data_IF_032946658567
#
_entry.id   IF_032946658567
#
_cell.length_a   1.000
_cell.length_b   1.000
_cell.length_c   1.000
_cell.angle_alpha   90.00
_cell.angle_beta   90.00
_cell.angle_gamma   90.00
#
_symmetry.space_group_name_H-M   'P 1'
#
loop_
_entity.id
_entity.type
_entity.pdbx_description
1 polymer ?
#
# COMPACT_ATOMS: atom_id res chain seq x y z
N UNK A 1 -14.12 -41.86 15.64
CA UNK A 1 -13.63 -42.41 14.61
C UNK A 1 -13.76 -41.19 13.25
N UNK A 2 -13.69 -39.89 13.54
CA UNK A 2 -11.70 -39.47 13.27
C UNK A 2 -11.86 -39.88 11.32
N UNK A 3 -11.72 -38.19 10.51
CA UNK A 3 -11.10 -37.93 9.16
C UNK A 3 -12.32 -38.61 8.18
N UNK A 4 -12.83 -37.89 7.69
CA UNK A 4 -13.64 -37.15 6.33
C UNK A 4 -12.33 -36.01 6.08
N UNK A 5 -11.13 -36.41 5.59
CA UNK A 5 -9.57 -36.32 5.54
C UNK A 5 -9.26 -36.43 4.23
N UNK A 6 -10.23 -36.10 3.03
CA UNK A 6 -9.27 -35.89 1.48
C UNK A 6 -10.23 -35.84 0.55
N UNK A 7 -11.26 -34.64 0.31
CA UNK A 7 -11.37 -33.68 -0.50
C UNK A 7 -11.21 -32.22 -0.20
N UNK A 8 -9.67 -31.92 -0.59
CA UNK A 8 -9.40 -30.74 -1.10
C UNK A 8 -9.60 -30.60 -2.35
N UNK A 9 -10.62 -30.56 -3.25
CA UNK A 9 -10.90 -30.42 -4.30
C UNK A 9 -10.39 -29.30 -4.94
N UNK A 10 -9.44 -29.35 -6.07
CA UNK A 10 -8.68 -28.02 -6.65
C UNK A 10 -9.56 -27.10 -6.64
N UNK A 11 -9.12 -25.98 -5.94
CA UNK A 11 -9.76 -24.62 -5.79
C UNK A 11 -10.17 -24.26 -7.26
N UNK A 12 -11.38 -23.95 -7.67
CA UNK A 12 -11.72 -23.25 -9.12
C UNK A 12 -10.88 -22.35 -9.31
N UNK A 13 -10.12 -21.98 -10.93
CA UNK A 13 -9.67 -20.93 -10.76
C UNK A 13 -10.15 -19.58 -10.33
N UNK A 14 -10.92 -19.44 -10.75
CA UNK A 14 -11.46 -17.79 -10.25
C UNK A 14 -11.62 -17.68 -9.12
N UNK A 15 -11.76 -18.67 -8.17
CA UNK A 15 -11.34 -18.65 -6.35
C UNK A 15 -10.00 -18.08 -6.03
N UNK A 16 -9.19 -18.59 -6.75
CA UNK A 16 -8.04 -18.37 -6.82
C UNK A 16 -7.20 -16.71 -6.98
N UNK A 17 -8.03 -16.39 -8.20
CA UNK A 17 -8.24 -15.33 -9.14
C UNK A 17 -8.63 -14.30 -8.24
N UNK A 18 -9.53 -14.12 -7.48
CA UNK A 18 -10.40 -13.42 -6.90
C UNK A 18 -9.83 -13.39 -5.74
N UNK A 19 -9.37 -14.14 -4.85
CA UNK A 19 -8.25 -14.45 -3.19
C UNK A 19 -7.20 -13.31 -3.98
N UNK A 20 -6.73 -13.96 -5.02
CA UNK A 20 -5.26 -13.00 -5.25
C UNK A 20 -5.74 -11.58 -6.04
N UNK A 21 -7.32 -11.48 -6.21
CA UNK A 21 -6.97 -10.00 -6.53
C UNK A 21 -7.62 -9.26 -5.40
N UNK A 22 -8.07 -9.35 -4.06
CA UNK A 22 -8.00 -8.99 -3.00
C UNK A 22 -6.94 -8.89 -2.25
N UNK A 23 -5.98 -9.49 -2.17
CA UNK A 23 -4.70 -9.42 -1.80
C UNK A 23 -4.06 -8.07 -2.73
N UNK A 24 -3.74 -8.13 -4.04
CA UNK A 24 -2.98 -7.18 -4.75
C UNK A 24 -4.06 -5.57 -4.40
N UNK A 25 -5.36 -5.25 -4.21
CA UNK A 25 -5.89 -4.59 -4.20
C UNK A 25 -5.67 -3.90 -3.05
N UNK A 26 -5.67 -5.03 -1.66
CA UNK A 26 -5.15 -4.46 -0.25
C UNK A 26 -3.73 -3.74 -0.36
N UNK A 27 -2.50 -4.50 -1.18
CA UNK A 27 -1.16 -3.72 -1.36
C UNK A 27 -1.48 -2.06 -2.19
N UNK A 28 -2.29 -2.11 -3.02
CA UNK A 28 -2.77 -1.35 -3.85
C UNK A 28 -3.17 0.30 -2.71
N UNK A 29 -4.12 -0.27 -2.00
CA UNK A 29 -4.69 0.46 -0.53
C UNK A 29 -3.59 0.62 0.08
N UNK A 30 -2.87 -0.01 0.84
CA UNK A 30 -1.75 0.05 1.43
C UNK A 30 -0.26 0.88 0.81
N UNK A 31 -0.52 1.22 -0.20
CA UNK A 31 0.84 1.87 -0.84
C UNK A 31 0.38 3.57 -1.35
N UNK A 32 -1.14 3.73 -1.61
CA UNK A 32 -1.80 4.82 -1.71
C UNK A 32 -2.14 5.23 -0.06
N UNK A 33 -2.28 4.96 0.96
CA UNK A 33 -2.06 5.01 2.10
C UNK A 33 -1.19 5.52 2.59
N UNK A 34 -0.10 4.91 2.52
CA UNK A 34 1.29 5.75 2.46
C UNK A 34 1.79 7.10 1.75
N UNK A 35 1.28 7.21 0.34
CA UNK A 35 1.08 7.89 -0.52
C UNK A 35 0.67 9.28 0.62
N UNK A 36 -0.36 9.25 0.72
CA UNK A 36 -1.32 10.16 1.12
C UNK A 36 -0.99 10.76 2.57
N UNK A 37 -0.04 9.70 3.58
CA UNK A 37 0.60 9.99 4.79
C UNK A 37 1.79 11.30 4.47
N UNK A 38 2.84 10.57 3.65
CA UNK A 38 4.05 11.59 3.18
C UNK A 38 3.47 12.72 2.64
N UNK A 39 2.44 12.75 1.71
CA UNK A 39 2.11 14.34 0.99
C UNK A 39 1.11 14.79 2.23
N UNK A 40 0.89 14.56 3.53
CA UNK A 40 0.23 15.50 4.05
C UNK A 40 1.03 15.72 5.25
N UNK A 41 2.52 15.14 5.81
CA UNK A 41 3.82 15.08 6.22
C UNK A 41 4.93 16.40 5.28
N UNK A 42 4.85 16.26 3.96
CA UNK A 42 5.69 17.14 3.16
C UNK A 42 5.01 18.52 2.92
N UNK A 43 4.36 18.28 2.69
CA UNK A 43 3.74 19.75 2.00
C UNK A 43 2.64 20.63 2.15
N UNK A 44 1.87 21.89 2.70
CA UNK A 44 0.72 22.14 2.95
C UNK A 44 0.02 21.76 1.43
N UNK A 45 0.21 20.86 0.87
CA UNK A 45 -0.73 20.59 -0.27
C UNK A 45 -2.03 20.29 0.09
N UNK A 46 -2.65 21.19 -0.79
CA UNK A 46 -4.32 20.43 -0.61
C UNK A 46 -4.87 19.78 -1.34
N UNK A 47 -5.70 18.91 -0.27
CA UNK A 47 -5.92 17.32 -0.80
C UNK A 47 -6.59 16.96 -1.98
N UNK A 48 -5.62 16.66 -2.88
CA UNK A 48 -6.40 16.64 -4.19
C UNK A 48 -6.92 15.21 -4.63
N UNK A 49 -7.44 14.74 -4.48
CA UNK A 49 -8.63 13.31 -4.66
C UNK A 49 -7.93 12.76 -6.19
N UNK A 50 -8.17 13.52 -6.93
CA UNK A 50 -7.67 13.47 -8.83
C UNK A 50 -6.19 12.77 -8.40
N UNK A 51 -5.01 13.30 -7.75
CA UNK A 51 -3.80 12.73 -7.41
C UNK A 51 -3.45 11.50 -7.05
N UNK A 52 -4.62 10.75 -6.20
CA UNK A 52 -4.51 10.04 -5.30
C UNK A 52 -5.39 8.68 -6.09
N UNK A 53 -6.45 9.05 -7.12
CA UNK A 53 -6.88 8.25 -7.96
C UNK A 53 -6.06 7.89 -9.43
N UNK A 54 -5.26 8.80 -9.56
CA UNK A 54 -4.03 8.89 -10.52
C UNK A 54 -3.28 7.90 -10.34
N UNK A 55 -2.63 8.19 -8.82
CA UNK A 55 -1.77 7.28 -8.33
C UNK A 55 -2.24 5.44 -8.19
N UNK A 56 -3.61 5.54 -7.97
CA UNK A 56 -4.04 4.34 -7.75
C UNK A 56 -4.35 3.77 -9.05
N UNK A 57 -4.56 4.04 -9.83
CA UNK A 57 -4.52 3.63 -11.31
C UNK A 57 -3.32 3.54 -11.95
N UNK A 58 -2.45 3.58 -11.70
CA UNK A 58 -0.81 3.87 -11.77
C UNK A 58 -0.36 2.46 -11.16
N UNK A 59 -0.44 2.22 -9.59
CA UNK A 59 -0.43 1.02 -8.98
C UNK A 59 -1.23 -0.05 -9.32
N UNK A 60 -2.29 -0.27 -9.96
CA UNK A 60 -3.16 -1.31 -10.43
C UNK A 60 -2.56 -1.34 -11.62
N UNK A 61 -2.36 -0.49 -12.71
CA UNK A 61 -1.62 -0.77 -13.97
C UNK A 61 -0.67 -1.42 -13.70
N UNK A 62 0.28 -0.81 -12.87
CA UNK A 62 1.90 -1.51 -12.46
C UNK A 62 1.95 -2.84 -11.90
N UNK A 63 0.63 -3.54 -11.16
CA UNK A 63 0.63 -5.02 -10.84
C UNK A 63 0.18 -5.71 -12.07
N UNK A 64 -1.01 -5.24 -12.80
CA UNK A 64 -1.28 -5.60 -14.01
C UNK A 64 -0.34 -6.22 -14.61
N UNK A 65 0.99 -5.17 -14.89
CA UNK A 65 1.79 -5.55 -15.89
C UNK A 65 2.78 -6.30 -15.65
N UNK A 66 2.69 -6.49 -14.38
CA UNK A 66 4.02 -7.16 -13.72
C UNK A 66 3.54 -8.81 -13.68
N UNK A 67 2.30 -9.31 -13.70
CA UNK A 67 1.24 -10.11 -13.49
C UNK A 67 1.31 -10.87 -15.29
N UNK A 68 0.99 -9.75 -16.16
CA UNK A 68 1.60 -9.85 -17.85
C UNK A 68 3.16 -10.65 -17.87
N UNK A 69 4.16 -9.87 -17.47
CA UNK A 69 5.07 -10.37 -17.44
C UNK A 69 5.74 -11.85 -16.93
N UNK A 70 4.80 -11.83 -15.43
CA UNK A 70 5.45 -13.38 -15.02
C UNK A 70 4.43 -14.18 -15.92
N UNK A 71 3.45 -13.80 -16.49
CA UNK A 71 2.48 -15.08 -17.56
C UNK A 71 3.66 -15.25 -18.78
N UNK A 72 4.43 -14.62 -18.89
CA UNK A 72 5.14 -14.72 -20.39
C UNK A 72 6.47 -15.27 -19.86
N UNK A 73 6.52 -15.34 -18.54
CA UNK A 73 8.57 -16.34 -17.83
C UNK A 73 7.68 -17.35 -17.74
N UNK A 74 6.48 -17.68 -17.30
CA UNK A 74 5.93 -19.07 -16.88
C UNK A 74 5.58 -19.36 -17.92
N UNK A 75 5.22 -19.13 -19.62
CA UNK A 75 4.92 -19.41 -20.88
C UNK A 75 6.54 -20.13 -21.40
N UNK A 76 7.34 -18.89 -21.25
CA UNK A 76 8.71 -19.59 -21.42
C UNK A 76 9.57 -20.87 -20.79
N UNK A 77 9.28 -21.14 -19.50
CA UNK A 77 10.04 -21.80 -18.81
C UNK A 77 8.76 -23.50 -19.37
N UNK A 78 7.51 -23.10 -19.21
CA UNK A 78 6.95 -24.16 -19.88
C UNK A 78 7.38 -25.02 -21.25
N UNK A 79 7.47 -24.22 -22.38
CA UNK A 79 8.00 -23.66 -23.77
C UNK A 79 9.33 -24.73 -23.59
N UNK A 80 10.44 -24.22 -22.62
CA UNK A 80 11.45 -25.09 -22.58
C UNK A 80 11.27 -26.56 -21.85
N UNK A 81 10.56 -26.69 -20.99
CA UNK A 81 10.18 -28.09 -20.59
C UNK A 81 9.40 -28.55 -21.80
N UNK A 82 8.47 -28.28 -22.26
CA UNK A 82 8.09 -29.21 -23.46
C UNK A 82 9.29 -29.30 -24.38
N UNK A 83 10.12 -28.54 -24.63
CA UNK A 83 11.15 -28.80 -25.86
C UNK A 83 11.77 -29.82 -25.28
N UNK A 84 12.50 -30.09 -23.97
CA UNK A 84 13.27 -31.39 -23.57
C UNK A 84 12.58 -32.47 -23.49
N UNK A 85 11.22 -32.57 -23.56
CA UNK A 85 10.47 -33.49 -23.17
C UNK A 85 10.50 -33.89 -24.93
N UNK A 86 10.58 -33.60 -25.98
CA UNK A 86 10.51 -33.97 -27.22
C UNK A 86 11.64 -35.18 -27.68
N UNK A 87 13.07 -35.27 -26.19
CA UNK A 87 13.86 -36.14 -26.47
C UNK A 87 13.94 -37.01 -25.39
N UNK A 88 12.83 -37.05 -24.75
CA UNK A 88 13.00 -38.27 -23.86
C UNK A 88 11.32 -38.98 -22.85
N UNK A 89 11.32 -40.02 -23.01
CA UNK A 89 10.00 -39.86 -22.56
C UNK A 89 9.73 -39.49 -20.85
N UNK A 90 8.90 -39.13 -20.38
CA UNK A 90 8.33 -38.04 -18.80
C UNK A 90 8.07 -38.67 -18.45
N UNK A 91 8.58 -38.32 -16.96
CA UNK A 91 8.58 -38.86 -15.71
C UNK A 91 6.78 -38.16 -15.35
N UNK A 92 5.94 -38.87 -14.73
CA UNK A 92 4.78 -38.68 -14.01
C UNK A 92 4.68 -37.07 -13.14
N UNK A 93 6.42 -36.74 -12.62
CA UNK A 93 6.48 -35.52 -11.99
C UNK A 93 6.43 -34.30 -13.13
N UNK A 94 7.08 -34.36 -14.15
CA UNK A 94 7.28 -33.80 -15.09
C UNK A 94 5.99 -33.32 -15.82
N UNK A 95 5.14 -34.19 -15.88
CA UNK A 95 3.58 -34.01 -16.45
C UNK A 95 2.85 -33.13 -15.42
N UNK A 96 2.84 -33.32 -14.29
CA UNK A 96 2.45 -32.76 -13.32
C UNK A 96 3.04 -31.01 -13.10
N UNK A 97 4.42 -30.88 -13.54
CA UNK A 97 4.67 -29.60 -13.23
C UNK A 97 4.36 -28.48 -14.53
N UNK A 98 3.87 -29.36 -16.00
CA UNK A 98 3.92 -29.36 -16.72
C UNK A 98 2.33 -28.14 -16.70
N UNK A 99 1.48 -29.25 -16.16
CA UNK A 99 -0.04 -29.06 -15.91
C UNK A 99 -0.08 -27.68 -14.64
N UNK A 100 0.73 -27.54 -13.94
CA UNK A 100 0.93 -26.48 -13.13
C UNK A 100 1.53 -25.19 -13.64
N UNK A 101 2.67 -24.99 -14.56
CA UNK A 101 2.67 -23.98 -15.03
C UNK A 101 1.65 -23.80 -15.71
N UNK A 102 0.69 -24.53 -16.59
CA UNK A 102 -0.44 -23.95 -17.45
C UNK A 102 -1.57 -22.95 -16.70
N UNK A 103 -1.92 -24.12 -15.27
CA UNK A 103 -2.85 -22.86 -14.24
C UNK A 103 -1.89 -22.23 -13.76
N UNK A 104 -0.53 -22.04 -13.75
CA UNK A 104 0.16 -20.26 -13.21
C UNK A 104 -0.21 -19.71 -14.09
N UNK A 105 0.15 -19.84 -15.39
CA UNK A 105 0.22 -18.72 -16.94
C UNK A 105 -1.29 -18.21 -16.67
N UNK A 106 -2.31 -19.56 -16.39
CA UNK A 106 -3.55 -18.42 -16.47
C UNK A 106 -4.01 -17.95 -15.47
N UNK A 107 -3.80 -17.99 -14.33
CA UNK A 107 -3.92 -17.18 -12.90
C UNK A 107 -2.79 -15.97 -13.18
N UNK A 108 -2.03 -15.62 -13.63
CA UNK A 108 -1.46 -14.27 -14.02
C UNK A 108 -2.10 -13.90 -15.09
N UNK A 109 -2.61 -14.40 -16.36
CA UNK A 109 -3.74 -13.54 -17.04
C UNK A 109 -4.55 -13.19 -16.76
N UNK A 110 -5.62 -14.08 -15.97
CA UNK A 110 -6.80 -13.39 -15.46
C UNK A 110 -6.57 -11.86 -14.23
N UNK A 111 -5.63 -12.41 -13.55
CA UNK A 111 -5.52 -11.73 -12.55
C UNK A 111 -5.03 -10.07 -13.39
N UNK A 112 -4.05 -9.97 -14.22
CA UNK A 112 -4.05 -8.95 -14.66
C UNK A 112 -5.49 -8.08 -15.81
N UNK A 113 -5.87 -8.76 -16.49
CA UNK A 113 -7.26 -8.41 -16.46
C UNK A 113 -8.25 -8.07 -15.74
N UNK A 114 -8.18 -8.76 -14.01
CA UNK A 114 -9.10 -7.82 -13.24
C UNK A 114 -8.57 -6.90 -12.69
N UNK A 115 -7.39 -6.77 -12.69
CA UNK A 115 -6.56 -5.88 -12.13
C UNK A 115 -6.81 -4.55 -13.17
N UNK A 116 -6.66 -4.79 -14.07
CA UNK A 116 -6.36 -3.88 -15.28
C UNK A 116 -8.34 -3.34 -15.46
N UNK A 117 -9.20 -3.77 -15.29
CA UNK A 117 -10.43 -3.65 -15.18
C UNK A 117 -11.26 -2.58 -13.94
N UNK A 118 -10.21 -3.16 -13.25
CA UNK A 118 -10.50 -2.24 -11.73
C UNK A 118 -10.01 -0.93 -12.02
N UNK A 119 -8.87 -0.89 -12.23
CA UNK A 119 -8.10 0.51 -12.81
C UNK A 119 -8.92 1.27 -14.07
N UNK A 120 -9.91 0.87 -15.09
CA UNK A 120 -10.54 1.52 -15.34
C UNK A 120 -11.68 2.01 -14.90
N UNK A 121 -12.23 1.60 -13.99
CA UNK A 121 -13.49 1.71 -12.49
C UNK A 121 -13.48 2.76 -12.21
N UNK A 122 -13.61 3.78 -12.57
CA UNK A 122 -14.13 5.09 -11.22
C UNK A 122 -14.58 5.00 -10.14
N UNK A 123 -15.26 4.06 -10.27
CA UNK A 123 -16.34 3.51 -8.37
C UNK A 123 -15.14 3.14 -8.05
N UNK A 124 -14.63 1.91 -8.45
CA UNK A 124 -13.65 0.97 -7.57
C UNK A 124 -12.49 2.10 -7.48
N UNK A 125 -11.55 2.57 -8.45
CA UNK A 125 -10.37 3.60 -8.14
C UNK A 125 -10.78 4.69 -6.79
N UNK A 126 -12.18 5.17 -6.95
CA UNK A 126 -12.56 6.05 -5.84
C UNK A 126 -12.68 5.56 -4.65
N UNK A 127 -13.32 4.13 -4.49
CA UNK A 127 -13.38 3.64 -3.17
C UNK A 127 -12.14 3.43 -2.70
N UNK A 128 -11.36 2.88 -3.40
CA UNK A 128 -10.24 2.37 -2.96
C UNK A 128 -8.76 3.86 -2.16
N UNK A 129 -9.14 4.57 -2.66
CA UNK A 129 -8.52 5.90 -2.33
C UNK A 129 -9.57 6.27 -1.15
N UNK A 130 -10.75 6.55 -1.57
CA UNK A 130 -11.49 6.75 0.26
C UNK A 130 -10.94 5.50 1.55
N UNK A 131 -11.02 4.26 0.99
CA UNK A 131 -10.49 3.47 2.04
C UNK A 131 -9.02 3.78 2.74
N UNK A 132 -8.12 3.91 1.59
CA UNK A 132 -6.82 4.29 2.31
C UNK A 132 -6.84 6.10 2.82
N UNK A 133 -7.39 6.80 2.61
CA UNK A 133 -7.66 7.74 3.06
C UNK A 133 -8.15 7.99 4.78
N UNK A 134 -9.43 6.87 4.92
CA UNK A 134 -9.92 6.69 6.37
C UNK A 134 -8.67 5.86 7.32
N UNK A 135 -7.70 5.21 6.41
CA UNK A 135 -6.62 4.47 7.28
C UNK A 135 -5.83 5.24 7.49
N UNK A 136 -5.31 6.11 6.40
CA UNK A 136 -4.08 7.18 6.87
C UNK A 136 -4.76 8.16 8.02
N UNK A 137 -5.87 8.66 7.89
CA UNK A 137 -6.21 9.47 9.28
C UNK A 137 -6.16 8.95 10.06
N UNK A 138 -6.50 6.97 10.34
CA UNK A 138 -6.43 6.13 11.85
C UNK A 138 -5.08 6.37 12.65
N UNK A 139 -4.45 6.13 11.29
CA UNK A 139 -2.95 6.13 11.67
C UNK A 139 -2.27 7.33 12.30
N UNK A 140 -2.51 8.59 11.50
CA UNK A 140 -1.72 9.87 12.45
C UNK A 140 -2.56 10.11 13.37
N UNK A 141 -4.09 9.87 13.53
CA UNK A 141 -4.78 10.38 14.47
C UNK A 141 -3.97 9.67 16.23
N UNK A 142 -3.78 7.51 15.43
CA UNK A 142 -2.99 7.69 16.65
C UNK A 142 -1.53 7.35 17.02
N UNK A 143 -0.86 7.88 15.76
CA UNK A 143 0.37 8.36 16.16
C UNK A 143 0.36 9.83 16.78
N UNK A 144 -0.57 10.55 16.45
CA UNK A 144 -0.70 11.93 17.67
C UNK A 144 -1.16 11.75 18.91
N UNK A 145 -2.09 11.02 18.84
CA UNK A 145 -2.54 10.43 20.62
C UNK A 145 -1.35 9.79 21.64
N UNK A 146 -0.60 8.85 20.55
CA UNK A 146 0.35 8.49 21.09
C UNK A 146 1.70 9.69 21.55
N UNK A 147 1.84 10.56 20.79
CA UNK A 147 3.11 11.61 20.91
C UNK A 147 2.60 12.27 22.04
N UNK A 148 1.19 12.76 21.89
CA UNK A 148 0.94 13.46 22.62
C UNK A 148 0.51 13.09 24.10
N UNK A 149 0.11 11.84 24.41
CA UNK A 149 0.45 10.86 25.37
C UNK A 149 1.17 10.88 26.29
N UNK A 150 3.00 10.55 25.45
CA UNK A 150 4.39 10.83 25.78
C UNK A 150 4.44 12.23 26.30
N UNK A 151 4.22 13.32 25.84
CA UNK A 151 4.02 14.64 26.31
C UNK A 151 3.30 14.88 27.44
N UNK A 152 1.75 14.37 27.76
CA UNK A 152 1.14 14.23 28.92
C UNK A 152 1.85 14.67 30.22
N UNK A 153 1.97 15.47 30.95
CA UNK A 153 2.72 16.29 32.17
C UNK A 153 1.97 15.18 32.99
N UNK A 154 2.20 14.80 33.79
CA UNK A 154 1.50 14.38 35.05
C UNK A 154 1.48 15.83 35.87
N UNK A 155 0.48 16.29 36.36
CA UNK A 155 0.53 17.76 37.24
C UNK A 155 0.80 17.35 38.26
N UNK A 156 1.27 15.91 39.34
CA UNK A 156 1.37 16.08 40.17
C UNK A 156 2.96 15.36 40.61
N UNK A 157 3.70 15.35 39.10
CA UNK A 157 5.19 15.15 39.51
C UNK A 157 5.80 16.00 40.09
N UNK A 158 6.32 15.84 41.49
CA UNK A 158 6.64 16.24 42.13
C UNK A 158 7.88 17.64 41.81
N UNK A 159 8.61 17.00 40.21
CA UNK A 159 9.46 18.15 39.24
C UNK A 159 8.52 18.69 38.40
N UNK A 160 7.16 18.46 38.40
CA UNK A 160 6.46 19.80 37.58
C UNK A 160 6.71 20.42 37.29
N UNK A 161 6.97 21.45 38.49
CA UNK A 161 7.24 22.98 38.15
C UNK A 161 8.56 23.04 38.28
N UNK A 162 9.67 22.67 38.16
CA UNK A 162 10.93 22.56 37.98
C UNK A 162 11.24 22.27 36.42
N UNK A 163 11.04 21.35 35.96
CA UNK A 163 10.34 21.21 34.32
C UNK A 163 9.92 21.92 33.79
N UNK A 164 8.76 22.80 33.93
CA UNK A 164 7.65 23.58 33.60
C UNK A 164 8.45 24.63 33.12
N UNK A 165 9.50 25.48 33.97
CA UNK A 165 10.16 26.62 33.40
C UNK A 165 11.01 26.24 32.12
N UNK A 166 11.70 25.36 32.45
CA UNK A 166 12.75 24.93 31.49
C UNK A 166 11.39 24.46 30.12
N UNK A 167 10.74 23.93 29.79
CA UNK A 167 9.89 23.26 29.07
C UNK A 167 9.05 24.59 28.70
N UNK A 168 8.81 25.64 29.48
CA UNK A 168 7.73 26.63 28.69
C UNK A 168 9.60 27.90 28.13
N UNK A 169 10.32 27.76 28.20
CA UNK A 169 11.40 28.39 27.83
C UNK A 169 11.75 27.73 26.56
N UNK A 170 11.72 26.38 26.49
CA UNK A 170 12.15 25.65 25.12
C UNK A 170 10.71 26.10 24.38
N UNK A 171 9.34 26.03 24.79
CA UNK A 171 8.54 26.55 23.74
C UNK A 171 8.73 27.97 23.44
N UNK A 172 9.03 28.75 24.30
CA UNK A 172 9.21 29.78 23.95
C UNK A 172 10.31 30.08 22.72
N UNK A 173 11.38 29.57 23.09
CA UNK A 173 12.52 29.68 22.09
C UNK A 173 12.12 28.82 20.62
N UNK A 174 12.12 27.65 20.59
CA UNK A 174 11.69 27.19 19.57
C UNK A 174 10.59 27.00 18.97
N UNK A 175 9.58 26.86 19.79
CA UNK A 175 8.66 27.00 19.29
C UNK A 175 7.41 27.90 18.64
N UNK A 176 7.42 28.87 19.60
CA UNK A 176 7.06 29.96 19.20
C UNK A 176 7.43 30.78 18.42
N UNK A 177 8.58 31.06 18.04
CA UNK A 177 9.91 31.42 17.28
C UNK A 177 9.63 30.89 15.62
N UNK A 178 9.68 29.54 15.46
CA UNK A 178 8.96 28.68 14.21
C UNK A 178 7.41 29.01 14.18
N UNK A 179 6.71 29.53 14.94
CA UNK A 179 5.14 29.73 15.10
C UNK A 179 5.03 31.42 13.91
N UNK A 180 6.12 32.17 14.64
CA UNK A 180 6.28 33.44 14.27
C UNK A 180 6.65 33.53 12.84
N UNK A 181 7.87 33.07 12.55
CA UNK A 181 8.02 32.94 11.37
C UNK A 181 7.21 32.02 10.28
N UNK A 182 6.50 31.11 10.34
CA UNK A 182 5.55 31.07 9.66
C UNK A 182 4.41 31.74 9.37
N UNK A 183 4.25 32.61 10.33
CA UNK A 183 3.00 33.60 10.25
C UNK A 183 3.59 35.03 9.57
N UNK A 184 4.65 35.16 9.73
CA UNK A 184 5.25 36.32 8.64
C UNK A 184 5.67 35.94 7.40
N UNK A 185 5.49 34.89 7.31
CA UNK A 185 5.69 34.26 5.58
C UNK A 185 4.26 34.05 5.48
N UNK A 186 3.30 33.89 6.10
CA UNK A 186 1.95 33.83 5.70
C UNK A 186 1.29 35.42 5.54
N UNK A 187 1.72 36.45 6.40
CA UNK A 187 1.74 37.49 6.13
C UNK A 187 2.37 38.32 4.90
N UNK A 188 3.37 37.73 4.37
CA UNK A 188 4.13 38.01 3.24
C UNK A 188 5.48 38.89 3.28
N UNK A 189 6.18 39.43 4.58
CA UNK A 189 6.67 39.88 5.42
C UNK A 189 7.84 39.44 5.58
N UNK A 190 8.54 37.75 4.81
CA UNK A 190 9.54 37.32 4.63
C UNK A 190 10.92 38.80 4.81
N UNK A 191 12.01 38.23 4.65
CA UNK A 191 13.05 39.33 5.68
C UNK A 191 13.43 39.48 3.60
N UNK A 192 13.37 40.93 3.77
CA UNK A 192 14.03 41.38 2.59
C UNK A 192 15.66 40.87 2.18
N UNK A 193 16.27 40.05 1.46
CA UNK A 193 17.48 39.92 1.17
C UNK A 193 18.16 41.66 0.32
N UNK A 194 19.05 41.74 0.80
CA UNK A 194 20.30 42.56 0.67
C UNK A 194 21.61 41.48 0.66
#
# INVERSE_FOLDING_TARGET
>A
MVTDATRHGRAPISRIVDEGLLIALSAVRMAVKNDIIVAGIAEHADYDLDRFADTTRRELLALARENQDSAERVRRQRKQLTSMTWRVDLSQDQLTDIRQLKLRRRVHKLLAAALTAVADDEEHVSRIVRDAQNLASDEIQDAMHTRLMRLSIDPRDPDYQRHRAERTEMFLLVDLALLKLRADEAAGNGPSDY
#
